data_IF_534540161597
#
_entry.id   IF_534540161597
#
_cell.length_a   1.000
_cell.length_b   1.000
_cell.length_c   1.000
_cell.angle_alpha   90.00
_cell.angle_beta   90.00
_cell.angle_gamma   90.00
#
_symmetry.space_group_name_H-M   'P 1'
#
loop_
_entity.id
_entity.type
_entity.pdbx_description
1 polymer ?
#
# COMPACT_ATOMS: atom_id res chain seq x y z
N UNK A 1 20.61 -4.45 -16.74
CA UNK A 1 19.09 -4.34 -17.24
C UNK A 1 19.86 -4.54 -19.07
N UNK A 2 18.61 -5.47 -19.25
CA UNK A 2 19.58 -5.76 -20.91
C UNK A 2 19.40 -4.51 -21.98
N UNK A 3 18.91 -3.27 -21.52
CA UNK A 3 18.58 -2.13 -22.14
C UNK A 3 19.58 -1.31 -21.67
N UNK A 4 20.34 -1.06 -20.83
CA UNK A 4 21.56 0.01 -20.08
C UNK A 4 22.74 -0.19 -21.19
N UNK A 5 23.64 -1.36 -21.70
CA UNK A 5 24.40 -0.64 -22.97
C UNK A 5 23.95 -1.09 -24.40
N UNK A 6 22.77 -0.54 -24.82
CA UNK A 6 22.39 0.07 -26.04
C UNK A 6 22.23 1.86 -26.13
N UNK A 7 23.36 1.81 -27.16
CA UNK A 7 23.39 2.93 -27.58
C UNK A 7 21.84 4.00 -27.83
N UNK A 8 22.08 5.42 -27.31
CA UNK A 8 20.65 6.04 -28.23
C UNK A 8 20.63 6.16 -29.76
N UNK A 9 22.60 6.57 -29.81
CA UNK A 9 22.79 6.88 -31.16
C UNK A 9 22.35 6.57 -32.26
N UNK A 10 22.51 4.85 -31.67
CA UNK A 10 23.10 3.69 -32.96
C UNK A 10 21.08 2.83 -32.89
N UNK A 11 20.38 3.77 -32.01
CA UNK A 11 19.19 2.75 -31.92
C UNK A 11 18.16 3.47 -33.19
N UNK A 12 17.53 2.49 -33.83
CA UNK A 12 16.84 2.70 -35.05
C UNK A 12 15.20 3.68 -34.59
N UNK A 13 14.96 3.11 -33.36
CA UNK A 13 14.03 4.06 -32.24
C UNK A 13 14.98 5.03 -31.31
N UNK A 14 15.33 5.68 -30.70
CA UNK A 14 15.70 6.31 -29.58
C UNK A 14 15.05 6.92 -28.59
N UNK A 15 13.83 6.86 -29.20
CA UNK A 15 12.52 7.69 -27.93
C UNK A 15 12.04 6.02 -27.08
N UNK A 16 11.68 5.12 -27.65
CA UNK A 16 11.21 4.73 -27.46
C UNK A 16 12.16 3.40 -26.76
N UNK A 17 13.01 3.22 -26.59
CA UNK A 17 14.59 2.93 -26.18
C UNK A 17 14.44 3.56 -24.58
N UNK A 18 14.36 4.48 -25.23
CA UNK A 18 15.13 5.63 -23.88
C UNK A 18 13.75 5.66 -22.94
N UNK A 19 12.20 5.51 -23.57
CA UNK A 19 11.36 5.36 -22.45
C UNK A 19 10.91 3.89 -22.07
N UNK A 20 11.49 2.82 -22.55
CA UNK A 20 11.43 1.46 -22.22
C UNK A 20 12.64 1.54 -20.99
N UNK A 21 14.05 2.18 -21.44
CA UNK A 21 14.65 2.15 -19.97
C UNK A 21 14.14 3.15 -18.53
N UNK A 22 13.59 3.82 -19.16
CA UNK A 22 13.00 4.45 -18.08
C UNK A 22 12.45 3.83 -17.07
N UNK A 23 11.33 2.93 -17.43
CA UNK A 23 10.20 2.26 -17.38
C UNK A 23 10.73 1.45 -16.44
N UNK A 24 11.83 0.57 -16.99
CA UNK A 24 13.06 -0.36 -16.23
C UNK A 24 13.21 -0.07 -15.44
N UNK A 25 13.73 1.27 -15.11
CA UNK A 25 14.91 1.38 -14.40
C UNK A 25 13.66 2.16 -12.96
N UNK A 26 12.43 2.46 -13.17
CA UNK A 26 11.79 3.00 -12.08
C UNK A 26 11.09 1.44 -11.92
N UNK A 27 11.03 0.80 -12.77
CA UNK A 27 9.91 -0.63 -11.82
C UNK A 27 11.33 -1.45 -11.16
N UNK A 28 12.53 -0.96 -11.63
CA UNK A 28 13.58 -2.01 -10.68
C UNK A 28 13.84 -1.43 -9.14
N UNK A 29 13.31 0.04 -9.29
CA UNK A 29 13.61 1.01 -7.46
C UNK A 29 15.14 1.73 -8.07
N UNK A 30 15.86 1.65 -9.33
CA UNK A 30 16.86 2.78 -9.34
C UNK A 30 16.39 4.05 -9.99
N UNK A 31 16.00 4.59 -9.08
CA UNK A 31 15.03 6.44 -8.36
C UNK A 31 16.25 7.30 -9.46
N UNK A 32 17.67 7.45 -9.46
CA UNK A 32 18.07 8.48 -9.75
C UNK A 32 17.74 8.04 -11.15
N UNK A 33 18.82 7.13 -12.00
CA UNK A 33 18.71 6.74 -13.30
C UNK A 33 17.43 6.85 -14.16
N UNK A 34 16.10 6.42 -13.57
CA UNK A 34 14.78 6.47 -13.71
C UNK A 34 14.55 8.46 -14.00
N UNK A 35 14.76 9.26 -13.04
CA UNK A 35 14.50 10.57 -12.87
C UNK A 35 15.56 11.41 -14.61
N UNK A 36 17.28 10.71 -14.73
CA UNK A 36 17.66 11.36 -15.41
C UNK A 36 16.59 10.44 -16.88
N UNK A 37 16.94 9.30 -17.11
CA UNK A 37 16.08 8.83 -18.25
C UNK A 37 14.99 9.80 -18.86
N UNK A 38 13.83 9.92 -18.14
CA UNK A 38 12.95 10.55 -17.59
C UNK A 38 12.96 12.17 -18.23
N UNK A 39 13.59 12.68 -17.37
CA UNK A 39 14.05 14.03 -17.77
C UNK A 39 14.25 14.20 -18.92
N UNK A 40 15.43 13.21 -19.35
CA UNK A 40 15.93 13.73 -21.10
C UNK A 40 14.87 12.96 -21.85
N UNK A 41 13.68 12.10 -21.81
CA UNK A 41 12.69 12.22 -22.46
C UNK A 41 11.82 13.36 -22.32
N UNK A 42 11.57 13.95 -21.15
CA UNK A 42 10.64 15.10 -21.48
C UNK A 42 11.38 16.82 -21.82
N UNK A 43 12.64 16.43 -22.44
CA UNK A 43 12.94 17.73 -23.18
C UNK A 43 12.40 17.99 -24.26
N UNK A 44 12.22 16.65 -25.13
CA UNK A 44 11.67 16.62 -26.90
C UNK A 44 9.90 16.12 -26.53
N UNK A 45 9.31 16.85 -25.28
CA UNK A 45 8.07 16.12 -24.84
C UNK A 45 6.54 16.61 -26.22
N UNK A 46 7.09 17.80 -26.69
CA UNK A 46 6.35 17.67 -28.24
C UNK A 46 6.05 16.80 -29.04
N UNK A 47 7.51 16.01 -29.32
CA UNK A 47 7.40 14.70 -30.54
C UNK A 47 7.37 13.41 -29.83
N UNK A 48 7.24 13.56 -28.69
CA UNK A 48 6.69 12.59 -28.40
C UNK A 48 5.26 11.53 -28.31
N UNK A 49 4.91 10.32 -29.00
CA UNK A 49 3.58 9.88 -28.25
C UNK A 49 3.20 10.00 -27.46
N UNK A 50 1.26 10.53 -27.01
CA UNK A 50 0.77 11.01 -26.43
C UNK A 50 1.05 9.58 -25.02
N UNK A 51 1.13 8.19 -25.49
CA UNK A 51 1.33 7.28 -24.35
C UNK A 51 2.25 7.67 -23.79
N UNK A 52 3.81 7.69 -24.23
CA UNK A 52 4.92 8.11 -23.59
C UNK A 52 5.30 9.50 -22.88
N UNK A 53 4.57 10.25 -23.34
CA UNK A 53 4.67 11.77 -22.56
C UNK A 53 3.82 11.39 -21.55
N UNK A 54 2.23 10.97 -21.68
CA UNK A 54 1.88 10.82 -20.22
C UNK A 54 2.21 9.83 -19.23
N UNK A 55 3.00 8.65 -19.61
CA UNK A 55 3.65 7.30 -18.71
C UNK A 55 5.06 8.40 -18.10
N UNK A 56 5.80 9.31 -18.78
CA UNK A 56 6.77 9.91 -18.26
C UNK A 56 6.40 10.80 -17.55
N UNK A 57 5.36 11.72 -17.34
CA UNK A 57 4.62 12.98 -16.89
C UNK A 57 4.49 12.11 -15.71
N UNK A 58 3.87 11.07 -15.51
CA UNK A 58 3.31 10.28 -14.07
C UNK A 58 4.28 9.68 -13.61
N UNK A 59 5.80 9.06 -14.07
CA UNK A 59 6.74 8.67 -13.33
C UNK A 59 7.37 9.99 -12.76
N UNK A 60 7.32 10.78 -13.41
CA UNK A 60 8.27 11.72 -12.75
C UNK A 60 7.53 12.84 -11.62
N UNK A 61 6.43 12.75 -11.57
CA UNK A 61 5.37 13.18 -10.55
C UNK A 61 5.72 12.30 -9.59
N UNK A 62 5.44 10.99 -9.59
CA UNK A 62 5.89 9.92 -8.70
C UNK A 62 7.01 9.69 -8.31
N UNK A 63 8.49 10.21 -8.79
CA UNK A 63 9.68 9.37 -8.62
C UNK A 63 10.01 11.54 -7.42
N UNK A 64 9.22 12.38 -8.31
CA UNK A 64 9.09 13.45 -7.29
C UNK A 64 8.60 13.70 -5.62
N UNK A 65 7.16 12.85 -6.06
CA UNK A 65 6.79 12.67 -4.77
C UNK A 65 7.63 11.45 -3.43
N UNK A 66 8.47 10.93 -4.16
CA UNK A 66 8.81 9.68 -3.35
C UNK A 66 10.34 10.10 -2.68
N UNK A 67 9.69 10.08 -1.01
CA UNK A 67 10.96 10.27 -0.07
C UNK A 67 11.58 8.92 0.21
N UNK A 68 13.00 8.85 0.45
CA UNK A 68 13.71 8.15 1.38
C UNK A 68 13.13 7.60 2.31
N UNK A 69 13.61 6.34 2.77
CA UNK A 69 12.80 5.68 3.83
C UNK A 69 11.55 5.78 4.57
N UNK A 70 10.53 6.45 3.52
CA UNK A 70 9.48 6.71 3.60
C UNK A 70 8.38 4.99 3.32
N UNK A 71 7.33 5.52 4.01
CA UNK A 71 6.42 4.28 3.90
C UNK A 71 6.18 3.62 2.56
N UNK A 72 5.91 4.39 1.45
CA UNK A 72 6.09 4.53 0.14
C UNK A 72 7.41 3.57 -0.18
N UNK A 73 8.12 4.18 0.02
CA UNK A 73 9.59 3.82 -0.41
C UNK A 73 9.92 2.25 -0.50
N UNK A 74 9.41 2.02 1.08
CA UNK A 74 9.69 1.09 1.73
C UNK A 74 8.75 0.18 1.19
N UNK A 75 7.42 -0.36 0.87
CA UNK A 75 6.44 -0.80 0.41
C UNK A 75 6.72 -1.41 -1.05
N UNK A 76 7.44 -0.51 -2.01
CA UNK A 76 7.94 -0.51 -3.22
C UNK A 76 9.41 -1.84 -3.25
N UNK A 77 10.13 -2.18 -2.08
CA UNK A 77 11.13 -2.54 -1.91
C UNK A 77 10.24 -3.80 -1.61
N UNK A 78 9.65 -3.63 -0.67
CA UNK A 78 9.13 -4.95 -0.27
C UNK A 78 8.47 -5.92 -1.43
N UNK A 79 7.80 -5.09 -2.37
CA UNK A 79 6.47 -5.45 -3.97
C UNK A 79 7.87 -6.11 -4.34
N UNK A 80 9.21 -5.45 -4.53
CA UNK A 80 10.50 -5.78 -5.25
C UNK A 80 11.13 -7.04 -4.33
N UNK A 81 10.98 -7.26 -3.63
CA UNK A 81 11.53 -8.99 -2.76
C UNK A 81 10.94 -9.62 -2.91
N UNK A 82 8.94 -9.25 -3.16
CA UNK A 82 8.23 -10.89 -3.03
C UNK A 82 8.37 -10.97 -4.45
N UNK A 83 8.71 -10.10 -5.50
CA UNK A 83 9.11 -10.60 -6.78
C UNK A 83 9.77 -11.48 -7.27
N UNK A 84 11.00 -11.44 -6.45
CA UNK A 84 12.11 -12.04 -6.16
C UNK A 84 12.34 -13.40 -5.61
N UNK A 85 11.90 -13.29 -4.77
CA UNK A 85 11.03 -14.41 -3.56
C UNK A 85 10.44 -15.32 -4.53
N UNK A 86 9.54 -14.98 -5.21
CA UNK A 86 8.26 -16.00 -5.90
C UNK A 86 8.84 -16.50 -7.39
N UNK A 87 10.21 -15.93 -7.56
CA UNK A 87 11.03 -16.53 -8.82
C UNK A 87 12.28 -17.41 -8.27
N UNK A 88 12.26 -17.86 -6.97
CA UNK A 88 13.42 -18.35 -6.30
C UNK A 88 14.21 -17.92 -6.14
N UNK A 89 14.43 -16.69 -6.13
CA UNK A 89 15.92 -15.89 -5.58
C UNK A 89 15.82 -15.30 -4.28
N UNK A 90 16.36 -16.21 -3.41
CA UNK A 90 16.34 -15.98 -2.04
C UNK A 90 17.86 -15.54 -1.75
N UNK A 91 18.97 -15.25 -2.97
CA UNK A 91 20.21 -14.96 -2.46
C UNK A 91 20.71 -13.59 -1.57
N UNK A 92 21.94 -13.42 -1.84
CA UNK A 92 22.89 -12.84 -0.69
C UNK A 92 21.70 -11.28 -1.02
N UNK A 93 22.24 -10.93 -2.36
CA UNK A 93 21.79 -9.80 -3.21
C UNK A 93 19.69 -9.37 -2.17
N UNK A 94 19.17 -10.20 -1.93
CA UNK A 94 17.69 -9.79 -1.89
C UNK A 94 17.57 -9.92 -0.46
N UNK A 95 18.60 -11.45 0.11
CA UNK A 95 18.79 -11.03 2.00
C UNK A 95 19.28 -9.28 2.29
N UNK A 96 20.24 -8.68 1.58
CA UNK A 96 20.60 -7.32 1.80
C UNK A 96 19.57 -5.95 1.79
N UNK A 97 18.49 -6.33 0.87
CA UNK A 97 17.35 -5.62 0.44
C UNK A 97 16.44 -5.45 1.64
N UNK A 98 16.40 -7.00 2.08
CA UNK A 98 15.49 -6.99 3.20
C UNK A 98 15.95 -6.52 4.74
N UNK A 99 17.20 -6.77 4.57
CA UNK A 99 17.79 -6.25 5.88
C UNK A 99 17.72 -4.73 5.90
N UNK A 100 18.16 -4.07 4.82
CA UNK A 100 17.80 -2.40 4.70
C UNK A 100 15.99 -2.14 4.91
N UNK A 101 15.52 -2.88 4.12
CA UNK A 101 13.94 -2.43 4.90
C UNK A 101 13.65 -2.71 6.13
N UNK A 102 14.48 -3.58 6.91
CA UNK A 102 14.32 -3.67 8.44
C UNK A 102 14.58 -2.75 8.68
N UNK A 103 16.33 -2.12 8.28
CA UNK A 103 16.59 -1.12 9.29
C UNK A 103 15.74 0.60 8.83
N UNK A 104 15.44 0.49 7.71
CA UNK A 104 14.60 1.71 7.49
C UNK A 104 13.19 1.63 8.13
N UNK A 105 12.33 0.57 8.65
CA UNK A 105 11.23 0.52 9.63
C UNK A 105 11.97 0.59 10.90
N UNK A 106 12.90 0.02 11.32
CA UNK A 106 13.88 0.59 12.63
C UNK A 106 13.74 1.85 12.83
N UNK A 107 14.09 2.72 12.05
CA UNK A 107 14.29 4.03 11.91
C UNK A 107 13.19 4.56 11.85
N UNK A 108 11.94 4.29 11.10
CA UNK A 108 10.72 4.87 10.90
C UNK A 108 10.13 4.63 12.95
N UNK A 109 10.16 3.39 13.42
CA UNK A 109 9.62 3.00 14.77
C UNK A 109 10.39 4.03 15.58
N UNK A 110 11.68 4.52 15.77
CA UNK A 110 12.46 5.23 16.29
C UNK A 110 11.63 6.91 15.99
N UNK A 111 11.68 6.91 14.95
CA UNK A 111 11.14 8.43 15.20
C UNK A 111 10.00 8.46 15.40
N UNK A 112 9.26 7.74 15.34
CA UNK A 112 7.78 8.30 16.22
C UNK A 112 7.29 7.79 17.14
N UNK A 113 8.69 6.88 18.17
CA UNK A 113 8.42 6.58 19.48
C UNK A 113 9.18 8.50 20.16
N UNK A 114 9.98 8.59 19.60
CA UNK A 114 10.77 9.80 20.28
C UNK A 114 9.66 11.39 19.66
N UNK A 115 8.65 11.22 18.59
CA UNK A 115 7.63 11.91 18.55
C UNK A 115 6.43 11.91 19.65
N UNK A 116 6.22 10.49 19.78
CA UNK A 116 5.12 10.44 21.15
C UNK A 116 6.00 10.96 22.68
N UNK A 117 6.80 10.47 22.91
CA UNK A 117 7.66 10.95 24.00
C UNK A 117 7.72 12.40 23.92
N UNK A 118 8.30 13.28 22.78
CA UNK A 118 7.89 14.50 22.51
C UNK A 118 6.88 15.11 23.15
N UNK A 119 5.30 14.34 22.35
CA UNK A 119 4.13 15.01 22.42
C UNK A 119 3.68 14.47 24.24
N UNK A 120 4.23 13.96 24.89
CA UNK A 120 4.00 12.97 26.29
C UNK A 120 4.75 13.97 27.33
N UNK A 121 5.88 14.67 26.90
CA UNK A 121 6.26 15.96 27.41
C UNK A 121 5.69 17.47 28.10
N UNK A 122 4.48 17.67 26.78
CA UNK A 122 4.48 18.98 26.88
C UNK A 122 2.38 19.00 27.04
N UNK A 123 2.35 18.09 27.73
CA UNK A 123 0.76 17.97 28.25
C UNK A 123 0.41 18.37 29.89
N UNK A 124 1.55 19.16 30.82
CA UNK A 124 1.44 18.84 32.02
C UNK A 124 0.79 20.88 32.17
N UNK A 125 -0.22 20.94 31.84
CA UNK A 125 -1.30 22.02 32.36
C UNK A 125 -2.78 22.16 32.00
N UNK A 126 -3.45 21.63 32.66
CA UNK A 126 -4.61 21.82 33.52
C UNK A 126 -5.86 20.54 33.50
N UNK A 127 -6.13 20.89 34.20
CA UNK A 127 -7.91 20.20 34.61
C UNK A 127 -7.37 18.57 34.57
N UNK A 128 -7.50 17.74 35.70
CA UNK A 128 -8.39 16.74 36.28
C UNK A 128 -9.69 16.82 36.38
N UNK A 129 -10.18 16.43 35.38
CA UNK A 129 -12.02 15.98 35.60
C UNK A 129 -12.17 14.59 35.33
N UNK A 130 -13.22 13.88 36.54
CA UNK A 130 -13.33 12.86 36.78
C UNK A 130 -14.35 12.57 35.36
N UNK A 131 -14.43 12.19 34.63
CA UNK A 131 -15.97 11.98 33.75
C UNK A 131 -16.48 11.04 33.99
N UNK A 132 -17.82 11.25 34.42
CA UNK A 132 -19.02 10.79 35.27
C UNK A 132 -19.80 9.75 34.12
N UNK A 133 -19.93 8.90 34.26
CA UNK A 133 -21.22 8.17 33.23
C UNK A 133 -22.43 9.43 32.38
N UNK A 134 -22.69 9.67 31.36
CA UNK A 134 -24.12 9.94 31.21
C UNK A 134 -24.66 11.44 30.59
N UNK A 135 -22.86 12.18 29.66
CA UNK A 135 -23.52 13.82 29.39
C UNK A 135 -23.01 13.53 28.07
N UNK A 136 -23.13 13.45 27.27
CA UNK A 136 -23.05 13.91 25.37
C UNK A 136 -22.14 15.59 25.53
N UNK A 137 -20.73 15.02 25.27
CA UNK A 137 -19.26 16.03 25.29
C UNK A 137 -20.44 17.69 24.62
N UNK A 138 -19.99 18.59 24.91
CA UNK A 138 -20.74 19.76 24.61
C UNK A 138 -19.73 20.47 23.57
N UNK A 139 -18.60 19.67 22.87
CA UNK A 139 -18.02 20.21 21.53
C UNK A 139 -17.03 19.00 21.40
N UNK A 140 -16.93 19.03 19.67
CA UNK A 140 -15.86 18.01 19.17
C UNK A 140 -14.72 18.00 19.84
N UNK A 141 -14.33 17.36 20.80
CA UNK A 141 -12.45 17.16 21.34
C UNK A 141 -12.19 15.64 21.38
N UNK A 142 -11.39 15.24 21.43
CA UNK A 142 -10.61 13.93 21.52
C UNK A 142 -11.16 13.64 22.66
N UNK A 143 -11.99 12.55 23.15
CA UNK A 143 -12.32 11.97 24.51
C UNK A 143 -11.15 11.41 24.68
N UNK A 144 -10.37 12.04 25.99
CA UNK A 144 -9.23 11.33 26.19
C UNK A 144 -9.02 9.78 27.50
N UNK A 145 -10.36 9.50 26.86
CA UNK A 145 -10.83 8.09 27.75
C UNK A 145 -10.27 7.07 26.82
N UNK A 146 -9.00 6.47 28.12
CA UNK A 146 -8.61 4.99 27.94
C UNK A 146 -9.71 4.17 28.44
N UNK A 147 -10.41 3.46 27.24
CA UNK A 147 -11.39 2.12 27.98
C UNK A 147 -10.43 1.23 27.96
N UNK A 148 -11.00 0.53 29.19
CA UNK A 148 -9.81 -0.88 29.32
C UNK A 148 -9.31 -1.68 28.73
N UNK A 149 -9.47 -1.77 27.02
CA UNK A 149 -9.20 -2.06 25.68
C UNK A 149 -9.14 -3.77 25.62
N UNK A 150 -10.33 -4.13 26.81
CA UNK A 150 -11.15 -5.63 26.52
C UNK A 150 -11.74 -5.89 25.17
N UNK A 151 -10.58 -6.08 23.88
CA UNK A 151 -11.30 -6.09 22.19
C UNK A 151 -11.32 -7.76 22.41
N UNK A 152 -12.95 -8.74 22.51
CA UNK A 152 -12.22 -10.02 22.00
C UNK A 152 -11.80 -10.08 20.57
N UNK A 153 -10.63 -10.73 20.89
CA UNK A 153 -9.79 -11.02 19.58
C UNK A 153 -10.72 -12.11 18.66
N UNK A 154 -10.56 -11.68 17.36
CA UNK A 154 -11.14 -12.68 16.31
C UNK A 154 -10.38 -13.23 15.57
N UNK A 155 -10.21 -14.53 15.55
CA UNK A 155 -9.31 -15.34 14.83
C UNK A 155 -9.03 -15.13 13.29
N UNK A 156 -8.61 -14.35 12.82
CA UNK A 156 -8.40 -14.29 11.23
C UNK A 156 -7.57 -15.06 11.07
N UNK A 157 -7.98 -16.26 10.35
CA UNK A 157 -7.44 -17.09 9.80
C UNK A 157 -7.15 -16.56 7.77
N UNK A 158 -5.89 -16.75 7.86
CA UNK A 158 -5.53 -16.08 6.21
C UNK A 158 -6.27 -16.63 4.70
N UNK A 159 -7.77 -16.92 5.06
CA UNK A 159 -8.93 -17.36 3.97
C UNK A 159 -10.05 -17.06 4.66
N UNK A 160 -10.69 -15.64 5.50
CA UNK A 160 -11.56 -15.52 5.71
C UNK A 160 -12.12 -14.55 4.73
N UNK A 161 -12.58 -15.39 3.55
CA UNK A 161 -14.20 -14.77 2.71
C UNK A 161 -14.90 -15.06 3.19
N UNK A 162 -16.39 -14.51 3.43
CA UNK A 162 -17.42 -14.46 3.77
C UNK A 162 -18.10 -16.04 2.76
N UNK A 163 -17.37 -16.85 2.27
CA UNK A 163 -17.77 -17.94 1.72
C UNK A 163 -17.13 -18.82 3.00
N UNK A 164 -16.75 -19.14 3.71
CA UNK A 164 -15.88 -20.33 4.65
C UNK A 164 -16.95 -20.61 5.71
N UNK A 165 -17.91 -19.86 6.06
CA UNK A 165 -18.66 -20.20 7.48
C UNK A 165 -19.08 -21.61 7.14
N UNK A 166 -19.16 -22.27 8.40
CA UNK A 166 -19.57 -23.57 8.72
C UNK A 166 -21.15 -23.35 8.68
N UNK A 167 -21.69 -24.56 7.89
CA UNK A 167 -22.83 -24.26 7.36
C UNK A 167 -23.97 -23.69 7.93
N UNK A 168 -23.75 -24.27 9.57
CA UNK A 168 -25.18 -23.33 10.61
C UNK A 168 -24.53 -21.89 10.82
N UNK A 169 -23.35 -21.46 10.31
CA UNK A 169 -22.99 -20.41 11.19
C UNK A 169 -23.79 -19.37 9.65
N UNK A 170 -23.50 -19.97 8.50
CA UNK A 170 -24.05 -19.45 7.68
C UNK A 170 -24.89 -19.36 7.27
N UNK A 171 -26.62 -20.34 7.82
CA UNK A 171 -27.71 -20.22 7.55
C UNK A 171 -27.97 -19.23 8.76
N UNK A 172 -27.59 -19.26 9.89
CA UNK A 172 -27.96 -17.85 10.86
C UNK A 172 -27.79 -16.29 10.08
N UNK A 173 -26.38 -16.31 9.48
CA UNK A 173 -25.97 -14.98 8.55
C UNK A 173 -27.03 -14.97 7.81
N UNK A 174 -27.76 -15.67 6.80
CA UNK A 174 -28.59 -15.27 5.69
C UNK A 174 -30.00 -14.98 6.43
N UNK A 175 -30.55 -15.77 7.21
CA UNK A 175 -31.60 -15.26 8.32
C UNK A 175 -31.39 -14.21 8.94
N UNK A 176 -30.48 -13.11 9.64
CA UNK A 176 -29.93 -11.37 9.99
C UNK A 176 -30.07 -10.97 8.91
N UNK A 177 -29.29 -11.70 7.85
CA UNK A 177 -29.43 -10.77 6.19
C UNK A 177 -31.14 -10.78 6.01
N UNK A 178 -31.70 -11.43 6.26
CA UNK A 178 -32.94 -11.21 5.78
C UNK A 178 -34.45 -10.70 6.33
N UNK A 179 -33.51 -10.28 7.53
CA UNK A 179 -34.49 -9.50 8.78
C UNK A 179 -34.25 -8.28 8.41
N UNK A 180 -32.57 -7.99 8.22
CA UNK A 180 -32.41 -6.32 8.24
C UNK A 180 -31.97 -5.64 7.02
N UNK A 181 -31.86 -6.47 5.61
CA UNK A 181 -31.54 -5.91 4.51
C UNK A 181 -33.00 -6.33 3.40
N UNK A 182 -33.02 -5.08 2.59
CA UNK A 182 -34.16 -4.96 1.65
C UNK A 182 -34.51 -6.47 0.86
N UNK A 183 -35.21 -6.45 -0.11
CA UNK A 183 -35.12 -7.75 -0.95
C UNK A 183 -34.58 -7.74 -1.92
N UNK A 184 -33.80 -7.00 -2.64
CA UNK A 184 -33.42 -6.53 -3.79
C UNK A 184 -32.21 -7.29 -3.88
N UNK A 185 -31.38 -7.41 -2.71
CA UNK A 185 -29.70 -7.85 -1.80
C UNK A 185 -29.85 -9.62 -1.69
N UNK A 186 -31.57 -9.91 -1.73
CA UNK A 186 -31.37 -11.64 -1.76
C UNK A 186 -30.88 -12.14 -3.49
N UNK A 187 -31.40 -11.48 -4.45
CA UNK A 187 -31.31 -12.24 -5.76
C UNK A 187 -29.33 -12.33 -5.77
N UNK A 188 -28.82 -10.13 -5.61
CA UNK A 188 -27.00 -10.69 -5.81
C UNK A 188 -26.47 -11.74 -4.89
N UNK A 189 -26.91 -11.89 -3.69
CA UNK A 189 -26.46 -13.17 -2.53
C UNK A 189 -26.37 -14.64 -3.38
N UNK A 190 -27.80 -15.07 -3.88
CA UNK A 190 -27.75 -15.93 -4.43
C UNK A 190 -26.62 -16.46 -5.65
N UNK A 191 -26.77 -15.35 -6.31
CA UNK A 191 -26.22 -15.92 -7.51
C UNK A 191 -24.62 -15.87 -6.85
N UNK A 192 -23.99 -14.62 -6.08
CA UNK A 192 -22.46 -15.33 -5.51
C UNK A 192 -22.19 -16.41 -4.99
N UNK A 193 -23.34 -16.71 -4.02
CA UNK A 193 -22.97 -18.24 -3.73
C UNK A 193 -22.69 -19.38 -5.28
N UNK A 194 -23.54 -18.84 -6.21
CA UNK A 194 -23.76 -20.20 -7.14
C UNK A 194 -22.26 -20.05 -7.77
N UNK A 195 -21.66 -18.78 -7.94
CA UNK A 195 -20.62 -18.68 -8.53
C UNK A 195 -19.61 -19.21 -8.11
N UNK A 196 -19.42 -19.38 -6.90
CA UNK A 196 -19.01 -19.86 -5.57
C UNK A 196 -18.75 -21.48 -5.82
N UNK A 197 -19.97 -22.13 -5.49
CA UNK A 197 -20.36 -23.52 -5.45
C UNK A 197 -19.48 -23.83 -6.61
N UNK A 198 -19.57 -23.17 -8.17
CA UNK A 198 -19.21 -23.79 -9.70
C UNK A 198 -18.21 -23.58 -9.35
N UNK A 199 -17.01 -23.48 -8.72
CA UNK A 199 -15.20 -22.95 -8.62
C UNK A 199 -14.87 -22.23 -9.91
N UNK A 200 -15.57 -21.73 -10.56
CA UNK A 200 -15.44 -20.58 -11.34
C UNK A 200 -15.07 -19.35 -10.34
N UNK A 201 -13.87 -18.91 -10.76
CA UNK A 201 -13.08 -17.31 -10.43
C UNK A 201 -12.85 -17.02 -11.91
#
# INVERSE_FOLDING_TARGET
>A
PLLQGLPLETSVDPTSLLFCRAACDYWLLKIEEAAESVSQLLEREKELPVRYRQLALLIENDIASLEEDSLDHISRRMKDVTKRLERGHAGPKVQAVQNGVIESLDKLIKKLEDQKEQQSSGGAGSAGGNMSDGRPMEDSQLAGGKGRGEVKKRDLSDTEGWGDLPPREREDALQQIGRDYPAHYREAIEQYFKRLATGKQ
#
